data_IF_916296466437
#
_entry.id   IF_916296466437
#
_cell.length_a   1.000
_cell.length_b   1.000
_cell.length_c   1.000
_cell.angle_alpha   90.00
_cell.angle_beta   90.00
_cell.angle_gamma   90.00
#
_symmetry.space_group_name_H-M   'P 1'
#
loop_
_entity.id
_entity.type
_entity.pdbx_description
1 polymer ?
#
# COMPACT_ATOMS: atom_id res chain seq x y z
N UNK A 1 -67.08 -4.76 -13.35
CA UNK A 1 -66.03 -3.92 -14.54
C UNK A 1 -65.20 -3.01 -14.09
N UNK A 2 -64.34 -3.06 -15.49
CA UNK A 2 -62.74 -2.28 -14.93
C UNK A 2 -63.00 -0.98 -13.46
N UNK A 3 -61.83 -1.00 -13.73
CA UNK A 3 -60.09 -0.39 -14.13
C UNK A 3 -58.84 -0.61 -13.23
N UNK A 4 -57.85 -0.77 -13.97
CA UNK A 4 -56.79 -1.45 -13.47
C UNK A 4 -55.87 -0.17 -13.26
N UNK A 5 -54.45 -0.20 -12.75
CA UNK A 5 -53.94 -0.30 -11.52
C UNK A 5 -53.48 1.50 -11.64
N UNK A 6 -52.93 2.10 -10.08
CA UNK A 6 -51.69 3.12 -10.15
C UNK A 6 -50.48 2.62 -9.41
N UNK A 7 -49.84 2.46 -10.30
CA UNK A 7 -48.31 2.16 -10.02
C UNK A 7 -47.49 3.54 -8.88
N UNK A 8 -47.18 3.34 -7.31
CA UNK A 8 -46.51 3.81 -6.80
C UNK A 8 -45.29 3.79 -7.40
N UNK A 9 -44.64 5.14 -8.20
CA UNK A 9 -43.48 5.01 -8.84
C UNK A 9 -42.27 5.35 -7.51
N UNK A 10 -41.46 4.36 -6.65
CA UNK A 10 -40.36 4.59 -5.80
C UNK A 10 -39.28 5.04 -6.74
N UNK A 11 -39.05 6.47 -5.99
CA UNK A 11 -38.45 7.00 -6.62
C UNK A 11 -36.94 6.62 -6.14
N UNK A 12 -35.93 5.67 -6.61
CA UNK A 12 -34.74 5.10 -5.78
C UNK A 12 -34.06 6.55 -6.04
N UNK A 13 -33.59 6.94 -4.57
CA UNK A 13 -32.26 8.00 -4.34
C UNK A 13 -30.96 6.79 -4.25
N UNK A 14 -30.07 8.09 -5.24
CA UNK A 14 -29.13 7.58 -5.55
C UNK A 14 -28.22 7.54 -4.71
N UNK A 15 -27.87 7.11 -3.55
CA UNK A 15 -27.07 7.03 -2.14
C UNK A 15 -25.79 6.99 -3.32
N UNK A 16 -25.30 8.10 -3.73
CA UNK A 16 -23.33 8.07 -3.69
C UNK A 16 -22.68 7.63 -2.72
N UNK A 17 -22.30 6.27 -2.86
CA UNK A 17 -21.47 5.99 -1.71
C UNK A 17 -19.79 6.91 -1.96
N UNK A 18 -20.09 7.85 -1.04
CA UNK A 18 -18.22 8.50 -0.93
C UNK A 18 -17.06 7.53 -0.59
N UNK A 19 -16.77 7.26 -1.40
CA UNK A 19 -15.69 6.27 -1.19
C UNK A 19 -14.69 6.90 -0.91
N UNK A 20 -14.54 6.53 0.76
CA UNK A 20 -13.31 7.30 1.31
C UNK A 20 -12.31 7.01 1.22
N UNK A 21 -10.96 7.69 0.21
CA UNK A 21 -10.06 7.20 0.22
C UNK A 21 -9.73 6.84 1.24
N UNK A 22 -9.02 6.74 1.59
CA UNK A 22 -7.91 5.63 3.09
C UNK A 22 -6.42 6.98 2.92
N UNK A 23 -6.58 8.29 3.51
CA UNK A 23 -5.66 9.44 3.58
C UNK A 23 -4.61 8.83 5.07
N UNK A 24 -3.39 8.21 4.21
CA UNK A 24 -2.72 7.84 5.63
C UNK A 24 -1.22 8.62 5.04
N UNK A 25 -0.53 9.57 5.54
CA UNK A 25 0.60 9.01 5.20
C UNK A 25 0.94 8.41 7.07
N UNK A 26 -0.12 7.78 8.18
CA UNK A 26 -0.22 7.59 9.31
C UNK A 26 0.85 6.31 9.25
N UNK A 27 0.61 5.72 8.28
CA UNK A 27 0.91 3.94 8.37
C UNK A 27 1.91 3.48 8.71
N UNK A 28 3.31 3.87 8.85
CA UNK A 28 4.51 3.69 9.46
C UNK A 28 4.50 4.17 11.36
N UNK A 29 4.12 5.08 11.53
CA UNK A 29 3.80 5.47 13.06
C UNK A 29 2.59 4.84 13.81
N UNK A 30 2.18 4.39 13.35
CA UNK A 30 0.87 3.36 13.63
C UNK A 30 0.99 1.74 13.78
N UNK A 31 1.88 1.31 12.88
CA UNK A 31 2.84 -0.04 12.29
C UNK A 31 3.37 -0.28 13.44
N UNK A 32 4.21 1.12 13.89
CA UNK A 32 5.10 0.77 15.21
C UNK A 32 4.27 0.71 16.30
N UNK A 33 3.12 1.47 17.22
CA UNK A 33 2.24 1.23 17.86
C UNK A 33 1.84 0.25 17.75
N UNK A 34 1.40 -0.48 17.10
CA UNK A 34 0.55 -1.79 17.11
C UNK A 34 1.69 -2.94 17.13
N UNK A 35 2.68 -2.97 16.88
CA UNK A 35 3.78 -3.73 17.43
C UNK A 35 4.18 -3.91 18.61
N UNK A 36 4.28 -2.75 19.20
CA UNK A 36 4.28 -2.19 20.70
C UNK A 36 3.51 -2.95 21.67
N UNK A 37 2.20 -2.69 20.99
CA UNK A 37 0.92 -3.43 21.80
C UNK A 37 1.18 -4.68 21.88
N UNK A 38 1.60 -5.29 20.82
CA UNK A 38 1.67 -6.62 20.74
C UNK A 38 2.60 -7.02 21.12
N UNK A 39 3.73 -6.91 20.97
CA UNK A 39 4.72 -7.26 22.53
C UNK A 39 4.31 -7.37 23.64
N UNK A 40 4.12 -6.43 24.19
CA UNK A 40 3.13 -5.55 25.95
C UNK A 40 2.19 -7.20 25.92
N UNK A 41 1.70 -7.46 24.93
CA UNK A 41 0.22 -8.40 25.22
C UNK A 41 0.74 -10.00 25.13
N UNK A 42 1.97 -10.04 24.35
CA UNK A 42 2.91 -11.53 24.87
C UNK A 42 3.78 -11.34 26.15
N UNK A 43 4.22 -10.40 26.61
CA UNK A 43 4.96 -10.41 27.80
C UNK A 43 3.51 -10.69 29.03
N UNK A 44 2.69 -10.23 28.75
CA UNK A 44 1.69 -10.18 29.61
C UNK A 44 0.82 -11.74 30.13
N UNK A 45 1.04 -12.46 28.24
CA UNK A 45 0.81 -13.74 28.32
C UNK A 45 1.54 -14.57 28.76
N UNK A 46 2.80 -14.14 28.61
CA UNK A 46 4.12 -15.22 29.09
C UNK A 46 4.04 -14.85 30.96
N UNK A 47 3.54 -13.82 31.60
CA UNK A 47 3.36 -14.04 33.39
C UNK A 47 2.33 -14.67 33.61
N UNK A 48 1.01 -14.62 32.51
CA UNK A 48 0.16 -15.89 32.80
C UNK A 48 0.47 -17.32 32.81
N UNK A 49 1.35 -17.09 32.27
CA UNK A 49 1.58 -19.13 31.20
C UNK A 49 0.76 -19.04 30.43
N UNK A 50 0.12 -17.78 29.49
CA UNK A 50 -0.70 -18.55 28.18
C UNK A 50 0.12 -19.06 27.11
N UNK A 51 0.76 -20.36 26.96
CA UNK A 51 1.28 -20.28 26.08
C UNK A 51 0.68 -20.35 24.60
N UNK A 52 -0.33 -21.25 24.18
CA UNK A 52 -1.40 -20.74 23.31
C UNK A 52 -1.63 -19.44 23.00
N UNK A 53 -1.73 -18.57 23.80
CA UNK A 53 -2.01 -16.99 23.49
C UNK A 53 -1.35 -16.36 23.39
N UNK A 54 0.13 -16.25 23.68
CA UNK A 54 1.39 -15.91 22.86
C UNK A 54 1.91 -16.30 21.79
N UNK A 55 1.86 -17.72 21.43
CA UNK A 55 1.83 -18.25 20.23
C UNK A 55 0.84 -17.37 18.83
N UNK A 56 -0.53 -16.99 19.34
CA UNK A 56 -1.67 -16.69 17.95
C UNK A 56 -0.47 -15.04 18.28
N UNK A 57 -0.49 -14.11 19.46
CA UNK A 57 0.25 -12.84 19.70
C UNK A 57 1.30 -13.07 19.12
N UNK A 58 2.33 -13.68 18.52
CA UNK A 58 3.47 -14.19 17.79
C UNK A 58 3.98 -13.83 16.37
N UNK A 59 2.18 -14.66 16.26
CA UNK A 59 2.04 -15.24 14.69
C UNK A 59 0.93 -13.43 14.06
N UNK A 60 0.33 -13.01 14.66
CA UNK A 60 -0.08 -11.54 14.84
C UNK A 60 1.02 -10.63 14.22
N UNK A 61 1.87 -10.69 15.36
CA UNK A 61 3.28 -9.99 15.22
C UNK A 61 3.69 -10.13 13.93
N UNK A 62 4.52 -10.90 13.39
CA UNK A 62 4.69 -11.92 12.21
C UNK A 62 3.70 -11.38 10.92
N UNK A 63 2.92 -11.40 10.61
CA UNK A 63 1.57 -10.73 10.08
C UNK A 63 1.31 -9.53 9.45
N UNK A 64 1.41 -8.56 11.12
CA UNK A 64 1.60 -7.45 11.62
C UNK A 64 3.26 -6.58 10.27
N UNK A 65 4.41 -7.13 10.94
CA UNK A 65 5.73 -6.76 10.16
C UNK A 65 5.82 -6.96 9.14
N UNK A 66 5.44 -7.91 8.68
CA UNK A 66 5.16 -8.29 6.95
C UNK A 66 4.14 -7.09 6.03
N UNK A 67 3.12 -6.52 6.43
CA UNK A 67 2.30 -5.63 6.05
C UNK A 67 2.90 -4.07 6.23
N UNK A 68 3.44 -4.00 7.39
CA UNK A 68 4.04 -2.44 7.38
C UNK A 68 5.57 -2.73 7.25
N UNK A 69 6.02 -3.68 6.34
CA UNK A 69 7.50 -3.82 5.72
C UNK A 69 7.07 -2.88 4.23
N UNK A 70 5.63 -3.78 3.71
CA UNK A 70 5.47 -3.33 2.54
C UNK A 70 4.62 -2.16 2.53
N UNK A 71 3.88 -1.32 3.35
CA UNK A 71 3.89 -0.30 3.45
C UNK A 71 4.95 0.79 3.64
N UNK A 72 6.81 0.71 3.71
CA UNK A 72 7.24 1.33 3.84
C UNK A 72 7.44 2.32 2.58
N UNK A 73 6.93 3.37 2.54
CA UNK A 73 6.94 3.90 1.08
C UNK A 73 8.34 4.66 1.12
N UNK A 74 8.91 5.10 2.27
CA UNK A 74 10.65 5.32 2.00
C UNK A 74 11.72 3.79 0.61
N UNK A 75 11.01 2.53 1.64
CA UNK A 75 11.41 1.29 0.56
C UNK A 75 11.35 1.55 -0.67
N UNK A 76 10.11 1.47 -0.76
CA UNK A 76 8.82 1.86 -2.27
C UNK A 76 9.84 2.88 -2.88
N UNK A 77 10.05 4.01 -2.28
CA UNK A 77 9.92 5.71 -3.23
C UNK A 77 11.76 5.44 -3.37
N UNK A 78 12.41 4.87 -2.67
CA UNK A 78 13.92 4.58 -3.11
C UNK A 78 14.05 3.64 -4.16
N UNK A 79 13.83 2.33 -4.29
CA UNK A 79 13.69 1.36 -5.22
C UNK A 79 12.88 1.98 -6.74
N UNK A 80 11.97 3.04 -6.48
CA UNK A 80 11.57 3.88 -8.01
C UNK A 80 12.56 4.55 -8.47
N UNK A 81 13.50 5.57 -7.44
CA UNK A 81 14.33 6.59 -7.72
C UNK A 81 15.54 5.67 -8.18
N UNK A 82 16.14 4.18 -7.86
CA UNK A 82 16.98 3.65 -8.11
C UNK A 82 17.13 3.62 -9.49
N UNK A 83 15.46 2.64 -10.19
CA UNK A 83 15.11 2.24 -11.38
C UNK A 83 15.23 3.42 -12.04
N UNK A 84 14.69 4.77 -11.58
CA UNK A 84 14.19 5.82 -12.69
C UNK A 84 16.01 6.40 -13.13
N UNK A 85 16.88 6.69 -12.37
CA UNK A 85 18.28 6.63 -12.45
C UNK A 85 19.05 5.32 -13.51
N UNK A 86 18.62 4.42 -13.55
CA UNK A 86 19.32 2.97 -14.51
C UNK A 86 18.24 3.73 -15.58
N UNK A 87 17.10 3.97 -15.68
CA UNK A 87 16.40 4.59 -17.11
C UNK A 87 17.38 5.68 -17.39
N UNK A 88 17.86 6.56 -16.79
CA UNK A 88 18.32 8.10 -17.26
C UNK A 88 19.72 7.65 -17.96
N UNK A 89 20.56 6.30 -17.11
CA UNK A 89 21.73 6.21 -17.29
C UNK A 89 21.68 5.58 -19.16
N UNK A 90 20.43 4.82 -19.11
CA UNK A 90 20.70 4.51 -20.52
C UNK A 90 20.16 5.03 -21.72
N UNK A 91 19.09 5.88 -21.46
CA UNK A 91 18.85 6.92 -22.33
C UNK A 91 19.83 8.18 -22.51
N UNK A 92 20.97 8.47 -21.98
CA UNK A 92 21.62 9.55 -22.12
C UNK A 92 22.98 8.63 -23.49
N UNK A 93 23.25 7.06 -22.72
CA UNK A 93 24.00 6.14 -23.83
C UNK A 93 23.18 6.11 -25.07
N UNK A 94 21.93 6.24 -25.36
CA UNK A 94 21.40 6.11 -26.23
C UNK A 94 21.37 7.22 -27.40
N UNK A 95 21.40 8.40 -26.59
CA UNK A 95 21.69 9.91 -27.07
C UNK A 95 23.01 10.24 -27.91
N UNK A 96 24.04 9.95 -26.90
CA UNK A 96 25.49 9.32 -27.22
C UNK A 96 25.76 8.99 -28.34
N UNK A 97 25.23 7.71 -28.68
CA UNK A 97 25.27 6.80 -29.91
C UNK A 97 24.76 7.32 -31.29
N UNK A 98 23.10 8.28 -30.94
CA UNK A 98 22.70 8.83 -31.86
C UNK A 98 23.50 9.92 -32.37
N UNK A 99 23.79 11.06 -31.30
CA UNK A 99 25.06 11.50 -31.83
C UNK A 99 26.23 11.67 -32.54
N UNK A 100 26.82 10.69 -32.41
CA UNK A 100 28.21 9.87 -32.98
C UNK A 100 27.55 9.66 -34.45
N UNK A 101 26.02 8.64 -34.06
CA UNK A 101 25.96 8.53 -36.06
C UNK A 101 25.89 9.71 -36.69
N UNK A 102 25.14 10.82 -35.85
CA UNK A 102 24.99 12.51 -36.74
C UNK A 102 26.42 12.89 -37.26
N UNK A 103 27.04 12.82 -36.51
CA UNK A 103 28.93 13.53 -36.63
C UNK A 103 29.18 12.37 -38.12
N UNK A 104 29.43 11.32 -38.08
CA UNK A 104 29.76 10.36 -39.15
C UNK A 104 29.31 10.63 -40.41
N UNK A 105 27.53 11.39 -40.24
CA UNK A 105 26.86 11.19 -41.67
C UNK A 105 27.13 12.64 -42.44
N UNK A 106 27.61 13.77 -41.04
CA UNK A 106 27.71 15.47 -41.25
C UNK A 106 29.29 15.46 -41.75
N UNK A 107 29.86 14.68 -41.57
CA UNK A 107 31.60 14.61 -42.21
C UNK A 107 31.55 14.05 -43.39
#
# INVERSE_FOLDING_TARGET
MLLKPHVLAIALALAVPAIAQPADPAGNADCKAEEAAIERNMELARSKGQMLHRQRLAEALATLQARCKTLDPAQTRAARIEALEQVIRDLRQELNRAEEQLRTIKN
#
